data_IF_171108739283
#
_entry.id   IF_171108739283
#
_cell.length_a   1.000
_cell.length_b   1.000
_cell.length_c   1.000
_cell.angle_alpha   90.00
_cell.angle_beta   90.00
_cell.angle_gamma   90.00
#
_symmetry.space_group_name_H-M   'P 1'
#
loop_
_entity.id
_entity.type
_entity.pdbx_description
1 polymer ?
#
# COMPACT_ATOMS: atom_id res chain seq x y z
N UNK A 1 -8.45 -72.18 51.80
CA UNK A 1 -8.90 -72.76 50.68
C UNK A 1 -10.29 -71.92 50.34
N UNK A 2 -11.34 -72.05 51.46
CA UNK A 2 -12.50 -71.43 50.78
C UNK A 2 -12.36 -70.15 51.34
N UNK A 3 -11.84 -69.39 52.39
CA UNK A 3 -11.34 -68.10 52.75
C UNK A 3 -10.72 -67.21 51.70
N UNK A 4 -9.94 -67.87 50.45
CA UNK A 4 -8.90 -67.40 49.60
C UNK A 4 -10.24 -66.91 48.34
N UNK A 5 -11.18 -67.80 48.68
CA UNK A 5 -11.90 -68.04 47.53
C UNK A 5 -13.49 -66.87 47.70
N UNK A 6 -13.22 -66.55 48.86
CA UNK A 6 -14.08 -65.08 49.11
C UNK A 6 -13.85 -63.79 48.61
N UNK A 7 -12.25 -63.80 49.01
CA UNK A 7 -11.68 -62.35 48.68
C UNK A 7 -11.32 -62.28 47.19
N UNK A 8 -11.26 -63.54 46.77
CA UNK A 8 -11.53 -63.02 44.96
C UNK A 8 -12.97 -62.59 44.51
N UNK A 9 -14.09 -62.95 45.41
CA UNK A 9 -14.94 -62.79 44.73
C UNK A 9 -15.95 -61.24 44.98
N UNK A 10 -14.91 -60.56 46.60
CA UNK A 10 -14.68 -59.59 46.87
C UNK A 10 -14.12 -58.10 45.30
N UNK A 11 -13.19 -58.84 44.78
CA UNK A 11 -12.16 -58.27 44.10
C UNK A 11 -12.47 -58.37 43.05
N UNK A 12 -13.50 -58.80 42.38
CA UNK A 12 -14.36 -59.53 41.18
C UNK A 12 -15.50 -58.23 41.13
N UNK A 13 -16.34 -57.95 42.25
CA UNK A 13 -17.32 -56.98 42.58
C UNK A 13 -16.72 -55.88 42.37
N UNK A 14 -15.78 -55.42 43.12
CA UNK A 14 -15.44 -53.91 42.98
C UNK A 14 -14.41 -53.95 41.43
N UNK A 15 -13.58 -54.32 40.70
CA UNK A 15 -13.92 -54.59 39.56
C UNK A 15 -14.40 -54.51 38.31
N UNK A 16 -16.04 -55.11 38.80
CA UNK A 16 -17.12 -54.79 38.12
C UNK A 16 -17.77 -53.22 38.10
N UNK A 17 -17.64 -52.79 39.32
CA UNK A 17 -18.21 -51.48 39.63
C UNK A 17 -17.22 -50.68 39.09
N UNK A 18 -15.98 -50.71 39.24
CA UNK A 18 -15.11 -49.81 38.74
C UNK A 18 -15.13 -50.18 37.15
N UNK A 19 -15.37 -50.85 36.34
CA UNK A 19 -15.57 -51.08 35.14
C UNK A 19 -16.72 -49.96 34.61
N UNK A 20 -17.89 -50.34 35.23
CA UNK A 20 -19.05 -49.71 34.96
C UNK A 20 -18.56 -48.01 35.54
N UNK A 21 -18.37 -47.67 36.24
CA UNK A 21 -18.15 -46.12 36.75
C UNK A 21 -17.00 -45.57 35.34
N UNK A 22 -16.07 -46.20 34.62
CA UNK A 22 -15.02 -45.97 33.60
C UNK A 22 -16.13 -46.08 32.35
N UNK A 23 -16.73 -47.01 32.15
CA UNK A 23 -17.54 -46.53 31.09
C UNK A 23 -19.07 -45.48 31.25
N UNK A 24 -19.41 -45.05 32.34
CA UNK A 24 -20.16 -43.96 32.74
C UNK A 24 -19.23 -42.95 32.27
N UNK A 25 -17.98 -42.77 32.96
CA UNK A 25 -17.11 -40.89 32.88
C UNK A 25 -17.04 -41.53 31.74
N UNK A 26 -16.87 -42.45 30.50
CA UNK A 26 -15.65 -42.17 28.66
C UNK A 26 -17.69 -41.86 28.30
N UNK A 27 -18.69 -42.22 28.71
CA UNK A 27 -19.82 -41.92 28.51
C UNK A 27 -20.34 -40.09 28.06
N UNK A 28 -20.17 -39.62 29.48
CA UNK A 28 -20.07 -38.55 29.60
C UNK A 28 -18.91 -37.37 29.09
N UNK A 29 -17.69 -38.00 29.65
CA UNK A 29 -17.06 -37.65 28.53
C UNK A 29 -16.71 -37.05 26.77
N UNK A 30 -17.48 -38.15 26.37
CA UNK A 30 -17.97 -38.12 25.05
C UNK A 30 -18.88 -37.20 24.63
N UNK A 31 -20.03 -37.19 25.64
CA UNK A 31 -21.24 -36.26 25.42
C UNK A 31 -20.87 -34.37 25.69
N UNK A 32 -19.93 -34.40 26.68
CA UNK A 32 -19.05 -33.38 27.31
C UNK A 32 -18.46 -32.59 25.67
N UNK A 33 -17.54 -33.38 25.48
CA UNK A 33 -16.39 -33.21 24.63
C UNK A 33 -17.60 -32.55 22.83
N UNK A 34 -18.80 -33.04 22.68
CA UNK A 34 -19.50 -32.60 21.46
C UNK A 34 -20.07 -31.35 21.82
N UNK A 35 -20.49 -31.21 23.15
CA UNK A 35 -21.01 -29.82 23.51
C UNK A 35 -19.40 -28.61 23.49
N UNK A 36 -18.16 -29.19 23.95
CA UNK A 36 -17.66 -28.26 23.43
C UNK A 36 -16.73 -27.86 22.33
N UNK A 37 -17.00 -28.82 21.38
CA UNK A 37 -16.97 -28.89 19.80
C UNK A 37 -17.71 -27.94 19.45
N UNK A 38 -18.65 -27.73 19.75
CA UNK A 38 -19.45 -26.58 19.09
C UNK A 38 -19.35 -25.20 19.63
N UNK A 39 -19.14 -25.27 20.15
CA UNK A 39 -18.56 -23.92 20.94
C UNK A 39 -16.86 -23.04 20.56
N UNK A 40 -15.96 -24.26 20.40
CA UNK A 40 -14.92 -24.13 19.94
C UNK A 40 -14.94 -24.33 18.44
N UNK A 41 -15.65 -24.69 17.28
CA UNK A 41 -16.17 -24.23 16.77
C UNK A 41 -16.15 -22.95 15.96
N UNK A 42 -17.30 -22.75 16.99
CA UNK A 42 -17.85 -20.57 16.69
C UNK A 42 -17.02 -19.75 17.25
N UNK A 43 -16.42 -19.78 18.48
CA UNK A 43 -15.14 -19.29 18.77
C UNK A 43 -14.35 -19.05 17.49
N UNK A 44 -13.74 -20.23 17.16
CA UNK A 44 -12.78 -20.03 16.09
C UNK A 44 -13.56 -19.27 14.53
N UNK A 45 -14.58 -19.39 14.50
CA UNK A 45 -15.46 -18.94 13.17
C UNK A 45 -15.35 -17.49 13.29
N UNK A 46 -16.04 -16.97 14.68
CA UNK A 46 -15.91 -15.66 15.32
C UNK A 46 -14.93 -15.00 14.92
N UNK A 47 -13.37 -15.48 15.73
CA UNK A 47 -11.80 -15.48 15.43
C UNK A 47 -11.69 -14.87 14.00
N UNK A 48 -11.60 -16.01 13.06
CA UNK A 48 -10.89 -15.93 11.71
C UNK A 48 -12.59 -14.54 11.03
N UNK A 49 -13.64 -14.46 11.15
CA UNK A 49 -13.81 -13.04 11.49
C UNK A 49 -13.77 -11.63 11.76
N UNK A 50 -13.31 -11.51 12.38
CA UNK A 50 -12.48 -10.57 13.00
C UNK A 50 -11.36 -10.53 12.47
N UNK A 51 -10.71 -11.32 12.69
CA UNK A 51 -9.37 -11.20 12.43
C UNK A 51 -9.45 -10.88 10.76
N UNK A 52 -9.85 -11.04 9.28
CA UNK A 52 -10.30 -11.08 8.40
C UNK A 52 -10.99 -9.48 8.13
N UNK A 53 -11.84 -9.22 9.11
CA UNK A 53 -12.70 -7.73 9.00
C UNK A 53 -11.07 -6.87 9.36
N UNK A 54 -10.15 -7.15 10.28
CA UNK A 54 -9.32 -6.63 10.89
C UNK A 54 -8.43 -5.74 9.43
N UNK A 55 -8.02 -7.05 8.44
CA UNK A 55 -7.38 -7.06 7.65
C UNK A 55 -7.86 -6.49 6.69
N UNK A 56 -9.24 -6.76 5.88
CA UNK A 56 -9.96 -5.89 5.07
C UNK A 56 -10.08 -4.68 5.72
N UNK A 57 -10.08 -3.92 6.47
CA UNK A 57 -10.23 -2.44 6.95
C UNK A 57 -8.63 -1.75 6.82
N UNK A 58 -7.36 -2.82 7.24
CA UNK A 58 -6.48 -1.97 6.76
C UNK A 58 -6.28 -2.04 5.04
N UNK A 59 -6.83 -3.17 4.76
CA UNK A 59 -6.31 -3.11 2.96
C UNK A 59 -7.04 -2.26 2.11
N UNK A 60 -8.04 -2.08 2.85
CA UNK A 60 -8.91 -0.60 2.15
C UNK A 60 -8.28 1.07 2.34
N UNK A 61 -7.30 0.77 3.91
CA UNK A 61 -6.85 2.34 4.08
C UNK A 61 -5.49 1.97 3.04
N UNK A 62 -4.91 1.32 2.76
CA UNK A 62 -3.87 1.61 2.09
C UNK A 62 -4.18 1.48 0.63
N UNK A 63 -4.78 0.80 0.32
CA UNK A 63 -5.49 0.92 -1.43
C UNK A 63 -5.88 2.57 -1.53
N UNK A 64 -6.83 2.91 -0.41
CA UNK A 64 -7.00 4.70 -0.66
C UNK A 64 -6.16 5.51 -0.63
N UNK A 65 -4.94 5.11 0.31
CA UNK A 65 -3.79 5.89 0.01
C UNK A 65 -3.04 5.66 -1.11
N UNK A 66 -3.05 4.80 -1.53
CA UNK A 66 -2.59 4.47 -3.09
C UNK A 66 -3.55 5.41 -4.04
N UNK A 67 -4.54 5.44 -3.90
CA UNK A 67 -5.71 6.07 -5.15
C UNK A 67 -5.44 7.73 -4.52
N UNK A 68 -5.56 7.97 -3.44
CA UNK A 68 -4.88 9.57 -3.23
C UNK A 68 -3.58 9.99 -3.93
N UNK A 69 -2.51 9.05 -3.74
CA UNK A 69 -1.01 9.49 -3.98
C UNK A 69 -1.67 8.99 -5.60
N UNK A 70 -1.93 8.55 -6.07
CA UNK A 70 -1.97 7.99 -7.78
C UNK A 70 -3.06 9.64 -8.31
N UNK A 71 -3.61 10.28 -7.51
CA UNK A 71 -4.93 11.23 -8.07
C UNK A 71 -4.23 12.50 -8.90
N UNK A 72 -3.41 12.52 -8.54
CA UNK A 72 -2.35 13.49 -9.27
C UNK A 72 -2.20 12.84 -10.88
N UNK A 73 -2.06 12.16 -11.14
CA UNK A 73 -1.79 11.48 -12.36
C UNK A 73 -3.31 11.46 -13.53
N UNK A 74 -4.19 10.10 -12.35
CA UNK A 74 -5.24 9.39 -12.47
C UNK A 74 -6.55 10.88 -12.83
N UNK A 75 -6.63 11.50 -11.71
CA UNK A 75 -7.59 12.30 -11.86
C UNK A 75 -7.36 13.95 -11.97
N UNK A 76 -6.18 14.37 -11.67
CA UNK A 76 -5.49 15.53 -12.24
C UNK A 76 -5.04 16.03 -13.51
N UNK A 77 -5.14 14.67 -14.70
CA UNK A 77 -4.93 14.84 -15.63
C UNK A 77 -3.23 14.58 -15.79
N UNK A 78 -2.85 14.72 -14.80
CA UNK A 78 -0.78 14.75 -14.90
C UNK A 78 -0.30 15.69 -15.00
N UNK A 79 -0.79 17.61 -15.29
CA UNK A 79 -0.55 18.15 -15.32
C UNK A 79 1.13 18.76 -14.52
N UNK A 80 0.64 18.58 -13.48
CA UNK A 80 2.08 18.67 -12.36
C UNK A 80 3.55 17.88 -13.04
N UNK A 81 3.15 17.10 -13.43
CA UNK A 81 4.13 15.96 -14.88
C UNK A 81 4.54 16.51 -15.51
N UNK A 82 3.78 16.66 -16.86
CA UNK A 82 3.93 17.40 -18.01
C UNK A 82 4.87 18.70 -17.63
N UNK A 83 4.30 19.81 -16.70
CA UNK A 83 5.26 20.82 -16.34
C UNK A 83 6.49 20.23 -15.85
N UNK A 84 6.76 19.32 -15.10
CA UNK A 84 7.87 19.31 -15.13
C UNK A 84 8.93 19.06 -15.79
N UNK A 85 8.22 17.83 -16.88
CA UNK A 85 9.07 17.56 -17.56
C UNK A 85 9.11 18.44 -18.71
N UNK A 86 8.09 19.37 -18.92
CA UNK A 86 7.95 20.45 -20.21
C UNK A 86 9.44 21.55 -19.85
N UNK A 87 9.67 21.83 -18.41
CA UNK A 87 10.48 22.56 -17.57
C UNK A 87 12.19 21.67 -17.37
N UNK A 88 11.93 20.87 -17.75
CA UNK A 88 13.26 20.23 -17.37
C UNK A 88 14.02 19.85 -19.23
N UNK A 89 12.98 19.75 -19.92
CA UNK A 89 13.46 19.81 -21.72
C UNK A 89 13.66 21.02 -21.85
N UNK A 90 12.85 22.35 -22.12
CA UNK A 90 13.48 23.65 -22.11
C UNK A 90 14.48 23.86 -21.43
N UNK A 91 14.99 23.46 -20.03
CA UNK A 91 16.31 23.97 -19.45
C UNK A 91 17.61 23.44 -20.33
N UNK A 92 17.21 21.95 -20.73
CA UNK A 92 18.04 21.43 -21.42
C UNK A 92 18.33 21.48 -22.74
N UNK A 93 17.11 22.27 -23.80
CA UNK A 93 17.48 22.90 -25.00
C UNK A 93 18.40 24.25 -24.29
N UNK A 94 18.07 24.89 -23.46
CA UNK A 94 18.75 26.25 -23.09
C UNK A 94 19.98 25.87 -22.47
N UNK A 95 20.78 25.21 -22.31
CA UNK A 95 21.57 24.47 -21.87
C UNK A 95 22.62 24.19 -23.13
N UNK A 96 22.15 23.16 -24.08
CA UNK A 96 22.38 22.66 -25.30
C UNK A 96 22.91 24.25 -26.21
N UNK A 97 22.07 25.15 -26.42
CA UNK A 97 22.43 26.40 -26.81
C UNK A 97 23.20 27.42 -26.63
N UNK A 98 23.38 27.57 -24.98
CA UNK A 98 24.40 28.10 -24.81
C UNK A 98 25.80 27.57 -24.92
N UNK A 99 25.74 25.89 -24.53
CA UNK A 99 27.10 25.17 -25.40
C UNK A 99 27.33 25.44 -26.74
N UNK A 100 26.48 25.29 -27.53
CA UNK A 100 26.49 25.72 -28.92
C UNK A 100 26.99 27.24 -29.88
N UNK A 101 26.66 27.64 -28.71
CA UNK A 101 26.95 29.51 -28.81
C UNK A 101 28.07 30.03 -28.08
N UNK A 102 28.46 29.04 -26.87
CA UNK A 102 29.31 29.61 -26.03
C UNK A 102 29.03 30.29 -25.40
N UNK A 103 27.61 30.63 -25.02
CA UNK A 103 27.30 31.75 -24.08
C UNK A 103 27.33 31.45 -22.65
N UNK A 104 27.85 32.48 -21.53
CA UNK A 104 27.75 32.38 -19.96
C UNK A 104 26.13 32.03 -20.01
N UNK A 105 25.94 31.82 -18.39
CA UNK A 105 24.88 32.06 -17.98
C UNK A 105 24.25 33.91 -17.87
N UNK A 106 25.26 34.88 -17.55
CA UNK A 106 25.30 36.07 -17.83
C UNK A 106 24.74 36.68 -18.75
N UNK A 107 25.44 36.18 -20.02
CA UNK A 107 25.44 36.35 -21.66
C UNK A 107 23.77 36.35 -21.68
N UNK A 108 23.15 35.22 -21.22
CA UNK A 108 22.01 34.46 -22.00
C UNK A 108 20.92 35.12 -20.88
N UNK A 109 20.79 35.53 -19.94
CA UNK A 109 20.32 36.11 -18.58
C UNK A 109 20.20 37.57 -19.18
N UNK A 110 21.05 38.37 -19.90
CA UNK A 110 21.15 39.79 -20.56
C UNK A 110 20.16 39.66 -21.61
N UNK A 111 19.90 38.52 -22.53
CA UNK A 111 19.82 38.50 -23.76
C UNK A 111 18.07 38.64 -23.36
N UNK A 112 17.51 37.76 -22.22
CA UNK A 112 16.06 37.48 -22.36
C UNK A 112 16.07 38.66 -21.34
N UNK A 113 16.65 39.43 -20.72
CA UNK A 113 16.59 40.89 -19.70
C UNK A 113 15.98 41.73 -20.70
N UNK A 114 16.50 41.69 -21.91
CA UNK A 114 16.18 42.72 -22.82
C UNK A 114 16.56 44.15 -22.65
N UNK A 115 17.67 44.47 -21.97
CA UNK A 115 18.19 45.59 -21.28
C UNK A 115 17.62 45.73 -19.45
N UNK A 116 16.78 45.19 -19.12
CA UNK A 116 15.94 45.76 -17.94
C UNK A 116 17.68 45.42 -16.84
N UNK A 117 18.01 46.01 -15.81
CA UNK A 117 18.78 45.92 -14.85
C UNK A 117 18.37 45.63 -13.74
N UNK A 118 16.57 45.41 -13.32
CA UNK A 118 15.91 45.03 -11.91
C UNK A 118 15.18 43.41 -12.16
N UNK A 119 16.21 42.22 -13.16
CA UNK A 119 15.47 41.45 -13.63
C UNK A 119 14.46 41.01 -14.36
N UNK A 120 14.10 40.24 -15.21
CA UNK A 120 13.76 39.88 -16.17
C UNK A 120 11.82 39.88 -15.96
N UNK A 121 11.13 40.63 -16.41
CA UNK A 121 10.09 41.54 -16.70
C UNK A 121 8.97 39.88 -17.08
N UNK A 122 7.73 39.37 -16.19
CA UNK A 122 6.91 37.89 -17.04
C UNK A 122 6.53 38.26 -18.22
N UNK A 123 6.53 39.31 -18.93
CA UNK A 123 5.61 38.90 -20.05
C UNK A 123 7.09 39.26 -21.09
N UNK A 124 8.41 40.20 -21.02
CA UNK A 124 9.09 39.63 -21.34
C UNK A 124 9.66 38.04 -21.31
N UNK A 125 9.68 37.71 -20.18
CA UNK A 125 10.54 36.05 -20.48
C UNK A 125 9.10 35.25 -21.15
N UNK A 126 7.90 35.42 -20.72
CA UNK A 126 7.36 34.70 -22.06
C UNK A 126 7.47 34.75 -23.16
N UNK A 127 7.31 36.60 -23.39
CA UNK A 127 7.61 36.97 -24.84
C UNK A 127 9.15 36.47 -25.42
N UNK A 128 10.24 35.82 -25.04
CA UNK A 128 11.06 35.12 -25.43
C UNK A 128 11.30 33.65 -25.40
N UNK A 129 10.13 33.08 -24.28
CA UNK A 129 9.84 31.78 -24.44
C UNK A 129 8.82 31.12 -25.53
N UNK A 130 8.02 32.26 -26.19
CA UNK A 130 7.18 32.00 -27.45
C UNK A 130 7.95 31.95 -28.31
N UNK A 131 9.10 32.91 -28.87
CA UNK A 131 10.11 32.69 -29.50
C UNK A 131 11.18 31.66 -29.88
N UNK A 132 11.66 31.12 -28.66
CA UNK A 132 12.74 30.18 -28.33
C UNK A 132 12.40 28.77 -28.95
N UNK A 133 11.06 28.43 -29.68
CA UNK A 133 11.21 27.12 -30.43
C UNK A 133 11.85 27.53 -31.69
N UNK A 134 11.34 28.37 -32.73
CA UNK A 134 11.82 28.88 -33.85
C UNK A 134 13.23 29.34 -33.89
N UNK A 135 13.87 30.04 -32.92
CA UNK A 135 14.92 30.20 -32.77
C UNK A 135 16.03 29.22 -32.85
N UNK A 136 15.96 28.16 -32.21
CA UNK A 136 16.62 26.95 -32.09
C UNK A 136 16.22 25.93 -32.98
N UNK A 137 14.98 26.30 -33.78
CA UNK A 137 14.64 24.84 -34.61
C UNK A 137 14.16 23.91 -33.88
N UNK A 138 13.66 23.44 -32.74
CA UNK A 138 13.29 22.61 -31.44
C UNK A 138 11.67 22.66 -31.35
N UNK A 139 11.17 21.94 -32.14
CA UNK A 139 9.69 21.78 -31.93
C UNK A 139 9.40 21.41 -30.34
N UNK A 140 10.19 20.73 -30.32
CA UNK A 140 9.59 19.71 -28.58
C UNK A 140 10.03 20.79 -27.50
N UNK A 141 9.63 22.07 -27.70
CA UNK A 141 9.53 23.31 -26.25
C UNK A 141 8.91 24.01 -27.06
N UNK A 142 7.87 24.14 -28.10
CA UNK A 142 6.68 24.75 -28.71
C UNK A 142 5.59 24.24 -27.73
N UNK A 143 5.30 24.78 -26.80
CA UNK A 143 4.27 24.13 -25.39
C UNK A 143 3.03 25.01 -26.29
N UNK A 144 2.21 24.02 -26.50
CA UNK A 144 0.70 24.66 -26.88
C UNK A 144 0.10 24.97 -25.96
N UNK A 145 -0.85 25.91 -26.07
CA UNK A 145 -2.12 25.93 -24.75
C UNK A 145 -2.89 24.74 -24.59
#
# INVERSE_FOLDING_TARGET
RQKDAAGNTVHTETLKELSKRISAATAAVAKHRKIASVYESKYLAKKALADASETLAAVEAEVKKATDAAAPLTEEGGERFLVAASARTLAQALRDHMKAKELTHEALFAEVAGGASDGIPKDAFVEHLAKLPEALAREEIAFSD
#
